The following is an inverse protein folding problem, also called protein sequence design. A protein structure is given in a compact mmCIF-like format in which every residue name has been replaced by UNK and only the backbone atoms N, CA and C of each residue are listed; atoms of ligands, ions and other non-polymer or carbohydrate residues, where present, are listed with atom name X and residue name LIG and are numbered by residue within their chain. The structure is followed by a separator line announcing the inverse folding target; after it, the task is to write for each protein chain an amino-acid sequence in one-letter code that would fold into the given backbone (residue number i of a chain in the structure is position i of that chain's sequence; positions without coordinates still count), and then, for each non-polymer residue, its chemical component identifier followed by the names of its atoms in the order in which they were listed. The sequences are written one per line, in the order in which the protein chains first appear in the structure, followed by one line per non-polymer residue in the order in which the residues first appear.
data_IF_520549210364
#
_entry.id   IF_520549210364
#
_cell.length_a   1.000
_cell.length_b   1.000
_cell.length_c   1.000
_cell.angle_alpha   90.00
_cell.angle_beta   90.00
_cell.angle_gamma   90.00
#
_symmetry.space_group_name_H-M   'P 1'
#
loop_
_entity.id
_entity.type
_entity.pdbx_description
1 polymer ?
#
# COMPACT_ATOMS: atom_id res chain seq x y z
N UNK A 1 -8.55 -5.68 -11.42
CA UNK A 1 -9.88 -4.95 -10.36
C UNK A 1 -9.55 -4.79 -9.08
N UNK A 2 -9.90 -5.98 -8.46
CA UNK A 2 -10.04 -5.46 -6.74
C UNK A 2 -8.56 -6.04 -6.34
N UNK A 3 -7.87 -6.77 -6.84
CA UNK A 3 -6.74 -7.30 -6.32
C UNK A 3 -5.50 -5.97 -6.40
N UNK A 4 -5.84 -4.80 -7.31
CA UNK A 4 -4.71 -4.11 -7.76
C UNK A 4 -5.14 -2.38 -6.44
N UNK A 5 -6.25 -3.26 -6.11
CA UNK A 5 -6.45 -2.04 -5.00
C UNK A 5 -6.43 -2.29 -3.96
N UNK A 6 -6.19 -3.42 -3.48
CA UNK A 6 -5.92 -4.19 -2.30
C UNK A 6 -4.23 -4.03 -2.20
N UNK A 7 -3.62 -3.91 -3.39
CA UNK A 7 -2.21 -3.98 -3.36
C UNK A 7 -1.31 -2.40 -2.68
N UNK A 8 -2.45 -1.62 -3.43
CA UNK A 8 -2.24 0.52 -3.20
C UNK A 8 -2.44 0.42 -2.12
N UNK A 9 -3.47 -0.08 -1.36
CA UNK A 9 -3.97 -0.30 -0.03
C UNK A 9 -2.99 -0.70 1.20
N UNK A 10 -1.98 -1.33 0.97
CA UNK A 10 -0.59 -2.89 1.81
C UNK A 10 0.23 -1.27 1.25
N UNK A 11 0.49 -1.10 0.40
CA UNK A 11 1.72 -0.34 -0.59
C UNK A 11 1.78 1.11 0.71
N UNK A 12 0.31 1.43 0.72
CA UNK A 12 0.32 2.90 1.48
C UNK A 12 -0.08 3.02 2.93
N UNK A 13 0.06 1.51 3.33
CA UNK A 13 -0.52 1.59 5.10
C UNK A 13 1.16 1.08 5.23
N UNK A 14 2.12 0.25 3.84
CA UNK A 14 3.44 0.21 4.42
C UNK A 14 4.49 1.68 4.59
N UNK A 15 4.40 2.59 3.75
CA UNK A 15 4.75 3.56 3.64
C UNK A 15 4.82 4.55 4.53
N UNK A 16 3.28 4.57 5.16
CA UNK A 16 2.80 5.18 6.38
C UNK A 16 3.14 4.70 7.91
N UNK A 17 3.64 3.66 7.53
CA UNK A 17 4.62 2.53 8.74
C UNK A 17 5.39 2.81 8.87
N UNK A 18 6.55 3.16 8.03
CA UNK A 18 7.65 3.53 7.54
C UNK A 18 8.36 4.86 8.05
N UNK A 19 7.68 5.75 7.50
CA UNK A 19 7.50 7.28 7.63
C UNK A 19 7.13 7.77 9.04
N UNK A 20 6.02 7.26 9.68
CA UNK A 20 5.46 7.21 10.90
C UNK A 20 6.14 7.58 11.86
N UNK A 21 5.62 8.16 13.32
CA UNK A 21 6.71 7.54 14.67
C UNK A 21 6.83 6.45 15.20
N UNK A 22 5.91 5.50 14.68
CA UNK A 22 6.10 3.97 15.29
C UNK A 22 6.27 3.24 14.35
N UNK A 23 6.97 3.26 14.09
CA UNK A 23 7.72 1.72 12.97
C UNK A 23 7.38 0.32 13.27
N UNK A 24 6.37 0.22 13.75
CA UNK A 24 5.82 -1.49 13.75
C UNK A 24 6.23 -2.23 12.97
N UNK A 25 7.47 -2.95 13.35
CA UNK A 25 8.36 -4.03 12.29
C UNK A 25 7.14 -5.32 12.23
N UNK A 26 6.09 -5.42 13.26
CA UNK A 26 4.61 -6.44 13.08
C UNK A 26 3.86 -6.02 11.98
N UNK A 27 3.45 -4.62 11.67
CA UNK A 27 2.87 -4.07 10.78
C UNK A 27 3.71 -3.96 9.33
N UNK A 28 5.02 -4.05 9.01
CA UNK A 28 5.84 -4.25 8.16
C UNK A 28 5.81 -5.10 7.47
N UNK A 29 5.63 -6.22 8.59
CA UNK A 29 6.30 -7.50 8.39
C UNK A 29 4.68 -8.28 7.28
N UNK A 30 3.42 -7.71 8.14
CA UNK A 30 2.27 -8.23 7.49
C UNK A 30 2.27 -7.35 6.04
N UNK A 31 2.47 -5.89 5.79
CA UNK A 31 2.59 -5.43 4.75
C UNK A 31 3.22 -6.04 3.49
N UNK A 32 4.54 -6.43 3.72
CA UNK A 32 5.40 -7.26 2.67
C UNK A 32 4.30 -8.53 2.31
N UNK A 33 4.51 -9.57 3.50
CA UNK A 33 3.68 -10.79 3.18
C UNK A 33 2.77 -10.72 2.56
N UNK A 34 1.77 -10.05 2.59
CA UNK A 34 0.32 -9.81 1.93
C UNK A 34 0.34 -9.24 0.29
N UNK A 35 1.32 -8.17 0.62
CA UNK A 35 1.67 -8.07 -1.06
C UNK A 35 2.08 -8.59 -1.62
N UNK A 36 3.32 -9.71 -1.34
CA UNK A 36 3.98 -10.67 -2.22
C UNK A 36 2.62 -11.94 -2.18
N UNK A 37 2.01 -11.80 -1.37
CA UNK A 37 0.77 -13.14 -1.89
C UNK A 37 -0.03 -12.82 -2.47
N UNK A 38 -0.53 -11.31 -2.95
CA UNK A 38 -1.33 -11.00 -3.75
C UNK A 38 -0.95 -10.93 -5.19
N UNK A 39 0.65 -10.93 -5.45
CA UNK A 39 1.10 -10.70 -6.43
C UNK A 39 1.71 -12.13 -7.37
N UNK A 40 1.07 -12.89 -6.04
CA UNK A 40 1.60 -14.51 -6.45
C UNK A 40 2.64 -14.82 -6.97
N UNK A 41 3.59 -14.03 -5.56
CA UNK A 41 5.36 -14.22 -5.92
C UNK A 41 5.48 -15.62 -5.62
N UNK A 42 7.09 -16.25 -6.58
CA UNK A 42 7.43 -17.21 -6.33
C UNK A 42 7.73 -17.47 -4.89
N UNK A 43 7.21 -19.06 -4.25
CA UNK A 43 8.14 -18.84 -3.07
C UNK A 43 9.67 -18.85 -2.77
N UNK A 44 10.33 -19.13 -3.66
CA UNK A 44 11.65 -18.89 -3.29
C UNK A 44 11.55 -17.01 -2.48
N UNK A 45 11.44 -16.13 -3.89
CA UNK A 45 11.42 -14.66 -3.57
C UNK A 45 10.36 -14.42 -1.89
N UNK A 46 9.32 -15.25 -1.72
CA UNK A 46 8.61 -15.03 -0.61
C UNK A 46 9.74 -15.95 0.59
N UNK A 47 10.48 -16.73 0.45
CA UNK A 47 11.35 -16.91 1.34
C UNK A 47 12.40 -16.04 1.42
N UNK A 48 12.90 -15.55 0.63
CA UNK A 48 13.81 -14.41 0.38
C UNK A 48 13.35 -13.18 1.57
N UNK A 49 12.20 -12.51 0.85
CA UNK A 49 11.83 -11.35 1.82
C UNK A 49 11.44 -11.96 3.48
N UNK A 50 10.91 -13.02 3.87
CA UNK A 50 10.68 -13.36 4.96
C UNK A 50 12.15 -13.16 5.72
N UNK A 51 13.08 -14.14 5.35
CA UNK A 51 14.58 -14.06 5.53
C UNK A 51 14.96 -12.64 5.86
N UNK A 52 14.54 -11.79 4.70
CA UNK A 52 15.22 -10.02 4.85
C UNK A 52 14.38 -9.43 6.26
N UNK A 53 13.19 -9.78 6.22
CA UNK A 53 11.90 -9.12 7.50
C UNK A 53 12.25 -9.84 8.93
N UNK A 54 13.02 -11.21 9.06
CA UNK A 54 13.72 -11.58 10.21
C UNK A 54 15.25 -10.75 10.58
N UNK A 55 15.99 -10.71 9.43
CA UNK A 55 16.93 -9.82 9.48
C UNK A 55 16.59 -8.55 10.18
N UNK A 56 15.86 -7.56 9.55
CA UNK A 56 15.01 -6.38 9.71
C UNK A 56 15.19 -6.46 11.48
N UNK A 57 14.16 -7.18 11.45
CA UNK A 57 13.64 -7.36 13.28
C UNK A 57 14.86 -7.42 13.90
N UNK A 58 15.89 -8.15 13.94
CA UNK A 58 16.92 -8.48 14.86
C UNK A 58 17.83 -7.43 14.54
N UNK A 59 18.18 -6.45 13.56
CA UNK A 59 18.86 -5.31 13.57
C UNK A 59 18.29 -4.40 14.10
N UNK A 60 16.84 -4.20 14.10
CA UNK A 60 15.98 -2.98 14.60
C UNK A 60 16.16 -1.83 13.25
N UNK A 61 17.02 -2.39 11.76
CA UNK A 61 16.93 -1.40 10.36
C UNK A 61 16.37 -2.28 9.24
N UNK A 62 15.55 -1.60 9.04
CA UNK A 62 14.76 -1.78 7.76
C UNK A 62 15.39 -2.15 6.30
N UNK A 63 15.67 -3.56 6.22
CA UNK A 63 16.50 -3.83 5.14
C UNK A 63 16.15 -2.84 3.51
N UNK A 64 17.13 -3.28 2.80
CA UNK A 64 17.02 -1.99 1.87
C UNK A 64 16.27 -3.05 0.85
N UNK A 65 16.41 -4.43 0.67
CA UNK A 65 15.74 -5.03 0.18
C UNK A 65 14.48 -4.56 0.11
N UNK A 66 14.05 -4.73 1.33
CA UNK A 66 12.16 -4.88 1.41
C UNK A 66 12.08 -3.20 0.88
N UNK A 67 12.41 -2.56 0.81
CA UNK A 67 11.97 -0.90 0.71
C UNK A 67 11.79 -0.79 -1.13
N UNK A 68 12.99 -2.34 -1.57
CA UNK A 68 13.36 -1.85 -3.05
C UNK A 68 11.97 -2.41 -4.05
N UNK A 69 11.76 -3.91 -3.15
CA UNK A 69 10.74 -4.73 -3.19
C UNK A 69 9.35 -3.35 -2.88
N UNK A 70 9.46 -3.09 -2.22
CA UNK A 70 7.76 -2.67 -1.90
C UNK A 70 8.00 -1.19 -2.91
N UNK A 71 9.03 -0.37 -3.48
CA UNK A 71 8.90 0.39 -4.52
C UNK A 71 9.05 0.07 -5.61
N UNK A 72 9.47 -1.23 -6.16
CA UNK A 72 8.97 -2.01 -7.71
C UNK A 72 7.62 -2.44 -7.73
N UNK A 73 6.63 -3.03 -6.22
CA UNK A 73 5.68 -2.60 -6.62
C UNK A 73 4.43 -1.70 -6.68
N UNK A 74 5.41 -0.46 -6.34
CA UNK A 74 4.40 0.82 -6.03
C UNK A 74 4.59 0.81 -7.38
N UNK A 75 5.70 1.25 -8.60
CA UNK A 75 5.45 1.60 -9.48
C UNK A 75 4.97 0.91 -10.92
N UNK A 76 4.85 -0.56 -10.29
CA UNK A 76 3.97 -1.27 -11.21
C UNK A 76 2.36 -1.19 -10.55
N UNK A 77 1.82 0.01 -9.86
CA UNK A 77 0.37 -0.06 -9.56
C UNK A 77 -0.34 1.14 -10.47
N UNK A 78 -1.30 0.77 -11.40
CA UNK A 78 -1.90 1.79 -11.77
C UNK A 78 -2.70 2.73 -11.61
N UNK A 79 -2.03 4.26 -11.74
CA UNK A 79 -2.93 5.35 -11.28
C UNK A 79 -4.49 5.55 -10.82
N UNK A 80 -5.14 5.15 -11.64
CA UNK A 80 -6.41 4.71 -11.57
C UNK A 80 -6.78 4.09 -9.88
N UNK A 81 -6.14 3.01 -9.64
CA UNK A 81 -6.08 2.55 -8.72
C UNK A 81 -5.28 2.83 -7.46
N UNK A 82 -4.33 3.63 -7.63
CA UNK A 82 -3.78 4.53 -6.38
C UNK A 82 -4.83 5.41 -5.72
N UNK A 83 -5.13 6.36 -7.02
CA UNK A 83 -6.09 7.29 -6.48
C UNK A 83 -6.97 6.89 -5.83
N UNK A 84 -7.96 5.54 -6.21
CA UNK A 84 -8.71 4.92 -5.69
C UNK A 84 -8.53 4.01 -4.17
N UNK A 85 -7.55 4.16 -3.81
CA UNK A 85 -6.79 3.26 -2.47
C UNK A 85 -6.64 4.69 -2.38
N UNK A 86 -6.25 5.47 -2.21
CA UNK A 86 -5.75 7.09 -1.39
C UNK A 86 -6.73 8.10 -1.21
N UNK A 87 -8.33 7.26 -1.56
CA UNK A 87 -9.25 8.11 -1.69
C UNK A 87 -9.22 9.44 -2.18
N UNK A 88 -8.88 9.60 -2.96
CA UNK A 88 -8.51 11.01 -4.05
C UNK A 88 -10.16 11.04 -5.03
N UNK A 89 -11.06 11.62 -4.68
CA UNK A 89 -12.01 11.77 -5.33
C UNK A 89 -11.76 12.83 -6.69
N UNK A 90 -12.03 12.26 -7.85
CA UNK A 90 -11.62 13.43 -8.95
C UNK A 90 -12.93 14.78 -8.76
N UNK A 91 -12.40 15.28 -8.64
CA UNK A 91 -13.04 16.69 -8.59
C UNK A 91 -14.06 17.16 -9.69
N UNK A 92 -14.22 16.39 -10.32
CA UNK A 92 -15.43 16.10 -11.92
C UNK A 92 -16.37 15.89 -10.85
N UNK A 93 -16.29 14.74 -10.26
CA UNK A 93 -17.41 13.89 -9.66
C UNK A 93 -17.97 14.60 -8.23
N UNK A 94 -17.10 15.63 -7.69
CA UNK A 94 -17.99 16.16 -6.80
C UNK A 94 -18.72 17.55 -7.49
N UNK A 95 -18.31 18.05 -8.39
CA UNK A 95 -18.97 18.85 -9.15
C UNK A 95 -20.31 18.47 -9.25
N UNK A 96 -20.66 17.14 -10.25
CA UNK A 96 -21.70 16.49 -10.03
C UNK A 96 -22.70 16.52 -8.51
N UNK A 97 -22.44 15.98 -7.55
CA UNK A 97 -22.86 15.71 -6.54
C UNK A 97 -23.32 16.77 -5.32
N UNK A 98 -22.66 18.10 -5.51
CA UNK A 98 -23.00 19.60 -4.93
C UNK A 98 -23.71 20.02 -5.84
N UNK A 99 -24.10 19.54 -7.41
CA UNK A 99 -24.99 20.17 -7.98
C UNK A 99 -26.32 19.95 -8.07
N UNK A 100 -26.59 17.96 -7.48
CA UNK A 100 -27.60 17.59 -7.18
C UNK A 100 -28.01 18.27 -5.82
N UNK A 101 -27.38 18.86 -4.70
CA UNK A 101 -28.26 19.30 -3.91
C UNK A 101 -29.23 20.40 -3.89
N UNK A 102 -29.95 19.86 -4.39
CA UNK A 102 -31.22 21.32 -4.78
C UNK A 102 -31.12 21.94 -2.75
N UNK A 103 -30.68 23.48 -2.85
CA UNK A 103 -30.85 24.45 -1.90
C UNK A 103 -32.83 24.42 -1.52
N UNK A 104 -33.31 23.22 -2.25
CA UNK A 104 -34.84 24.38 -2.04
C UNK A 104 -35.50 23.18 -0.69
N UNK A 105 -34.90 23.27 0.34
CA UNK A 105 -35.19 22.73 2.09
C UNK A 105 -34.78 23.64 2.86
N UNK A 106 -35.20 24.75 2.67
CA UNK A 106 -34.66 26.17 3.96
C UNK A 106 -36.27 26.58 4.04
#
# INVERSE_FOLDING_TARGET
MSGEIFQAQVVKNFFETITGSDRNITRIYMCVVSVAKLRNEPPDKLSFLIDQLKKSRQHHELSIDLLDYMCDVADALDQPFVQAAFGVRDLATNAQEFSSISLDSL
#
